data_IF_867215838763
#
_entry.id   IF_867215838763
#
_cell.length_a   1.000
_cell.length_b   1.000
_cell.length_c   1.000
_cell.angle_alpha   90.00
_cell.angle_beta   90.00
_cell.angle_gamma   90.00
#
_symmetry.space_group_name_H-M   'P 1'
#
loop_
_entity.id
_entity.type
_entity.pdbx_description
1 polymer ?
#
# COMPACT_ATOMS: atom_id res chain seq x y z
N UNK A 1 6.54 10.80 -16.90
CA UNK A 1 6.09 9.87 -18.02
C UNK A 1 5.56 9.06 -17.51
N UNK A 2 4.27 8.61 -17.59
CA UNK A 2 3.47 7.61 -17.51
C UNK A 2 3.17 7.00 -18.71
N UNK A 3 2.60 5.91 -18.74
CA UNK A 3 2.48 4.87 -19.59
C UNK A 3 1.01 4.04 -18.63
N UNK A 4 -0.28 3.55 -19.59
CA UNK A 4 -0.88 2.17 -18.53
C UNK A 4 -1.70 1.79 -19.57
N UNK A 5 -1.36 0.15 -19.74
CA UNK A 5 -1.76 -0.76 -20.46
C UNK A 5 -2.66 -1.47 -19.39
N UNK A 6 -4.08 -1.35 -20.46
CA UNK A 6 -4.88 -2.25 -19.38
C UNK A 6 -5.15 -3.39 -20.44
N UNK A 7 -5.41 -4.33 -19.84
CA UNK A 7 -5.26 -5.70 -20.91
C UNK A 7 -6.38 -6.61 -20.03
N UNK A 8 -7.79 -6.13 -20.81
CA UNK A 8 -9.04 -7.14 -21.06
C UNK A 8 -8.70 -8.11 -21.65
N UNK A 9 -8.57 -9.40 -21.04
CA UNK A 9 -8.43 -10.50 -21.98
C UNK A 9 -8.98 -12.19 -21.37
N UNK A 10 -9.52 -12.85 -22.16
CA UNK A 10 -10.02 -13.98 -21.88
C UNK A 10 -9.01 -14.95 -20.69
N UNK A 11 -9.76 -15.71 -19.95
CA UNK A 11 -8.64 -16.12 -19.31
C UNK A 11 -8.22 -17.76 -19.18
N UNK A 12 -7.76 -17.81 -20.54
CA UNK A 12 -6.75 -18.83 -21.28
C UNK A 12 -5.31 -18.90 -21.14
N UNK A 13 -4.86 -20.34 -21.65
CA UNK A 13 -3.22 -19.71 -21.82
C UNK A 13 -2.66 -19.30 -22.63
N UNK A 14 -3.61 -18.59 -23.61
CA UNK A 14 -2.87 -17.90 -24.69
C UNK A 14 -3.09 -16.28 -24.33
N UNK A 15 -3.35 -16.28 -23.78
CA UNK A 15 -3.77 -14.68 -23.13
C UNK A 15 -2.35 -14.44 -22.20
N UNK A 16 -1.24 -15.30 -21.64
CA UNK A 16 -0.74 -14.94 -21.06
C UNK A 16 1.10 -14.40 -21.71
N UNK A 17 0.68 -15.28 -23.02
CA UNK A 17 1.54 -14.93 -24.53
C UNK A 17 1.64 -13.50 -24.48
N UNK A 18 0.13 -13.24 -24.98
CA UNK A 18 -0.30 -11.78 -25.70
C UNK A 18 -0.30 -10.92 -24.91
N UNK A 19 -0.06 -11.01 -23.61
CA UNK A 19 -0.02 -10.03 -22.86
C UNK A 19 1.82 -9.65 -22.12
N UNK A 20 2.37 -10.49 -22.39
CA UNK A 20 3.74 -10.83 -22.30
C UNK A 20 4.46 -9.84 -23.75
N UNK A 21 4.02 -10.08 -24.91
CA UNK A 21 4.30 -9.81 -25.94
C UNK A 21 4.07 -8.32 -25.93
N UNK A 22 2.69 -7.69 -25.59
CA UNK A 22 2.58 -6.40 -26.03
C UNK A 22 2.96 -5.60 -24.95
N UNK A 23 3.14 -6.12 -23.31
CA UNK A 23 4.13 -4.89 -22.61
C UNK A 23 5.88 -5.30 -22.82
N UNK A 24 6.53 -6.37 -23.66
CA UNK A 24 7.80 -6.14 -23.94
C UNK A 24 7.74 -4.86 -25.09
N UNK A 25 6.95 -5.16 -26.07
CA UNK A 25 6.35 -4.19 -27.13
C UNK A 25 6.67 -2.74 -26.85
N UNK A 26 5.87 -2.52 -25.79
CA UNK A 26 6.02 -1.29 -24.80
C UNK A 26 7.76 -0.77 -24.59
N UNK A 27 7.94 -1.92 -23.81
CA UNK A 27 9.30 -1.28 -22.63
C UNK A 27 10.38 -1.47 -24.02
N UNK A 28 10.47 -2.29 -25.26
CA UNK A 28 11.31 -2.13 -25.83
C UNK A 28 11.09 -1.09 -26.76
N UNK A 29 9.70 -0.11 -26.91
CA UNK A 29 9.71 1.11 -27.87
C UNK A 29 10.26 2.28 -26.95
N UNK A 30 9.98 2.03 -25.57
CA UNK A 30 11.00 2.31 -24.47
C UNK A 30 12.67 2.81 -24.35
N UNK A 31 12.81 1.91 -24.76
CA UNK A 31 14.32 1.36 -24.59
C UNK A 31 14.88 0.99 -23.28
N UNK A 32 13.82 0.62 -22.64
CA UNK A 32 14.32 -0.30 -21.71
C UNK A 32 15.08 -1.03 -21.39
N UNK A 33 16.27 -1.45 -20.83
CA UNK A 33 17.50 -2.62 -20.75
C UNK A 33 16.32 -3.53 -21.08
N UNK A 34 17.31 -4.96 -21.82
CA UNK A 34 17.22 -5.91 -22.14
C UNK A 34 16.95 -6.87 -21.03
N UNK A 35 17.83 -7.15 -20.13
CA UNK A 35 17.65 -7.82 -19.10
C UNK A 35 16.55 -7.47 -18.09
N UNK A 36 16.32 -6.08 -17.24
CA UNK A 36 15.07 -5.46 -16.95
C UNK A 36 13.52 -6.05 -17.90
N UNK A 37 13.64 -6.32 -19.21
CA UNK A 37 12.19 -6.05 -19.91
C UNK A 37 12.20 -8.12 -19.90
N UNK A 38 13.20 -9.12 -19.72
CA UNK A 38 13.71 -10.18 -19.78
C UNK A 38 12.87 -10.72 -18.16
N UNK A 39 13.53 -10.14 -17.12
CA UNK A 39 12.82 -9.79 -15.51
C UNK A 39 11.17 -9.56 -15.70
N UNK A 40 10.73 -8.60 -16.19
CA UNK A 40 9.62 -8.25 -15.93
C UNK A 40 8.51 -9.56 -17.15
N UNK A 41 9.00 -9.97 -17.95
CA UNK A 41 8.75 -10.93 -18.77
C UNK A 41 8.79 -12.36 -17.94
N UNK A 42 9.31 -12.48 -17.46
CA UNK A 42 9.34 -14.19 -16.42
C UNK A 42 8.47 -13.63 -15.57
N UNK A 43 8.44 -12.57 -14.35
CA UNK A 43 7.47 -11.95 -13.32
C UNK A 43 6.35 -12.17 -13.98
N UNK A 44 6.04 -11.96 -14.75
CA UNK A 44 4.52 -11.32 -15.47
C UNK A 44 4.14 -12.89 -15.83
N UNK A 45 4.76 -13.79 -16.10
CA UNK A 45 4.22 -15.02 -16.50
C UNK A 45 3.80 -15.75 -15.41
N UNK A 46 4.77 -15.73 -14.35
CA UNK A 46 4.84 -16.46 -12.71
C UNK A 46 3.42 -15.99 -12.41
N UNK A 47 3.51 -14.92 -12.86
CA UNK A 47 2.30 -13.98 -12.11
C UNK A 47 0.84 -14.45 -12.31
N UNK A 48 0.82 -14.18 -14.10
CA UNK A 48 -0.88 -14.77 -14.71
C UNK A 48 -1.16 -16.45 -14.57
N UNK A 49 0.31 -16.88 -14.57
CA UNK A 49 0.15 -18.76 -14.82
C UNK A 49 -0.34 -18.92 -12.81
N UNK A 50 -0.10 -18.41 -12.24
CA UNK A 50 -0.35 -18.39 -10.47
C UNK A 50 -1.82 -18.30 -10.51
N UNK A 51 -2.44 -16.75 -11.35
CA UNK A 51 -3.72 -16.67 -10.81
C UNK A 51 -4.97 -17.25 -11.57
N UNK A 52 -3.69 -18.17 -13.30
CA UNK A 52 -4.87 -18.67 -14.14
C UNK A 52 -5.58 -20.30 -13.29
N UNK A 53 -4.18 -21.07 -12.34
CA UNK A 53 -4.23 -22.13 -12.00
C UNK A 53 -5.32 -22.33 -10.98
N UNK A 54 -5.67 -20.96 -9.88
CA UNK A 54 -5.84 -20.89 -9.33
C UNK A 54 -7.48 -20.65 -8.58
N UNK A 55 -8.25 -20.00 -9.62
CA UNK A 55 -9.66 -19.59 -9.52
C UNK A 55 -10.81 -20.36 -10.18
N UNK A 56 -11.86 -19.92 -9.90
CA UNK A 56 -12.85 -20.83 -10.34
C UNK A 56 -13.26 -20.68 -12.19
N UNK A 57 -13.85 -21.32 -12.75
CA UNK A 57 -14.61 -21.22 -14.30
C UNK A 57 -15.81 -19.62 -13.92
N UNK A 58 -15.17 -19.20 -15.21
CA UNK A 58 -15.93 -17.69 -15.21
C UNK A 58 -15.58 -16.75 -15.17
N UNK A 59 -14.62 -16.38 -14.11
CA UNK A 59 -14.60 -15.22 -13.27
C UNK A 59 -13.66 -14.50 -14.65
N UNK A 60 -13.27 -12.74 -14.12
CA UNK A 60 -12.79 -11.67 -15.08
C UNK A 60 -11.47 -11.93 -14.34
N UNK A 61 -10.41 -11.53 -15.60
CA UNK A 61 -9.03 -11.52 -15.15
C UNK A 61 -8.55 -9.96 -16.06
N UNK A 62 -7.54 -9.41 -15.55
CA UNK A 62 -7.15 -8.19 -15.38
C UNK A 62 -5.69 -8.19 -15.73
N UNK A 63 -5.18 -7.66 -16.36
CA UNK A 63 -3.59 -7.12 -16.37
C UNK A 63 -3.63 -6.21 -16.54
N UNK A 64 -3.33 -4.82 -15.71
CA UNK A 64 -2.49 -3.59 -15.63
C UNK A 64 -1.10 -3.35 -15.21
N UNK A 65 -0.70 -3.07 -16.53
CA UNK A 65 0.87 -2.60 -16.51
C UNK A 65 1.33 -1.03 -16.31
N UNK A 66 1.44 -0.66 -15.76
CA UNK A 66 1.69 1.07 -15.38
C UNK A 66 3.17 1.45 -15.39
N UNK A 67 3.75 2.21 -16.38
CA UNK A 67 4.96 2.41 -16.30
C UNK A 67 5.16 4.53 -16.05
N UNK A 68 5.58 4.13 -14.79
CA UNK A 68 5.68 5.76 -14.48
C UNK A 68 6.88 6.23 -14.20
N UNK A 69 7.50 7.11 -14.87
CA UNK A 69 8.84 7.61 -14.71
C UNK A 69 10.21 6.47 -15.10
N UNK A 70 10.69 5.97 -13.70
CA UNK A 70 11.90 4.74 -14.01
C UNK A 70 11.30 3.62 -13.19
N UNK A 71 10.23 3.40 -12.86
CA UNK A 71 9.22 2.42 -12.39
C UNK A 71 8.24 1.87 -13.39
N UNK A 72 7.76 0.28 -13.11
CA UNK A 72 6.71 -0.32 -14.06
C UNK A 72 5.92 -1.16 -13.09
N UNK A 73 4.79 -0.87 -12.81
CA UNK A 73 3.73 -1.30 -11.87
C UNK A 73 3.29 -2.45 -12.62
N UNK A 74 2.50 -3.89 -12.00
CA UNK A 74 2.42 -4.28 -12.91
C UNK A 74 1.36 -5.12 -11.73
N UNK A 75 -0.09 -5.27 -11.80
CA UNK A 75 -1.14 -5.55 -11.36
C UNK A 75 -1.86 -6.38 -11.96
N UNK A 76 -1.93 -7.94 -11.77
CA UNK A 76 -2.56 -9.09 -12.13
C UNK A 76 -3.59 -9.40 -11.22
N UNK A 77 -5.00 -9.03 -11.66
CA UNK A 77 -6.18 -9.54 -10.55
C UNK A 77 -7.00 -10.27 -11.48
N UNK A 78 -7.62 -11.02 -10.55
CA UNK A 78 -8.67 -12.32 -10.17
C UNK A 78 -9.98 -11.50 -9.74
N UNK A 79 -11.12 -11.58 -10.56
CA UNK A 79 -12.45 -10.99 -9.63
C UNK A 79 -13.36 -12.26 -9.47
N UNK A 80 -12.82 -13.65 -9.25
CA UNK A 80 -13.01 -14.94 -8.84
C UNK A 80 -13.60 -14.96 -7.22
N UNK A 81 -13.60 -15.85 -6.79
CA UNK A 81 -13.90 -16.44 -5.28
C UNK A 81 -13.01 -16.41 -4.72
N UNK A 82 -12.06 -15.54 -4.93
CA UNK A 82 -10.59 -15.71 -4.14
C UNK A 82 -9.91 -17.47 -3.32
N UNK A 83 -8.96 -17.29 -2.89
CA UNK A 83 -8.69 -18.72 -1.97
C UNK A 83 -8.01 -18.12 -0.68
N UNK A 84 -8.17 -19.50 -0.09
CA UNK A 84 -7.45 -19.55 1.51
C UNK A 84 -5.84 -18.99 1.67
N UNK A 85 -5.34 -17.84 1.65
CA UNK A 85 -3.62 -18.10 2.39
C UNK A 85 -3.57 -19.07 3.58
N UNK A 86 -4.59 -18.94 4.54
CA UNK A 86 -4.22 -19.90 5.60
C UNK A 86 -3.95 -21.02 5.25
N UNK A 87 -4.41 -21.96 4.52
CA UNK A 87 -3.92 -23.28 4.37
C UNK A 87 -2.61 -23.87 2.79
N UNK A 88 -1.72 -22.44 2.49
CA UNK A 88 -0.84 -22.75 1.81
C UNK A 88 0.31 -23.69 2.68
N UNK A 89 1.29 -25.01 2.12
CA UNK A 89 2.20 -25.32 3.29
C UNK A 89 2.72 -24.61 2.89
N UNK A 90 4.24 -24.11 3.70
CA UNK A 90 5.18 -23.40 3.70
C UNK A 90 5.68 -24.44 2.48
N UNK A 91 6.37 -24.26 1.43
CA UNK A 91 7.06 -24.81 0.58
C UNK A 91 8.33 -25.30 1.27
N UNK A 92 8.85 -26.73 0.77
CA UNK A 92 9.93 -27.16 0.90
C UNK A 92 10.90 -27.23 -0.30
N UNK A 93 12.21 -26.78 0.03
CA UNK A 93 13.20 -26.56 -0.79
C UNK A 93 13.14 -27.52 -2.59
N UNK A 94 12.18 -28.95 -2.54
CA UNK A 94 11.70 -29.71 -3.54
C UNK A 94 10.39 -29.46 -4.10
N UNK A 95 9.40 -28.55 -3.24
CA UNK A 95 8.37 -28.52 -3.74
C UNK A 95 7.70 -27.34 -4.92
N UNK A 96 7.22 -27.82 -6.15
CA UNK A 96 7.16 -27.25 -7.22
C UNK A 96 6.04 -25.96 -6.93
N UNK A 97 4.78 -26.49 -5.71
CA UNK A 97 4.12 -25.68 -5.47
C UNK A 97 4.91 -24.10 -4.82
N UNK A 98 4.75 -22.92 -5.02
CA UNK A 98 5.42 -21.62 -4.41
C UNK A 98 6.62 -20.94 -5.13
N UNK A 99 7.18 -21.64 -6.03
CA UNK A 99 8.33 -21.55 -7.13
C UNK A 99 8.28 -20.31 -7.98
N UNK A 100 6.78 -20.27 -8.37
CA UNK A 100 6.85 -18.74 -8.74
C UNK A 100 6.82 -17.72 -8.06
N UNK A 101 6.13 -17.84 -6.75
CA UNK A 101 6.46 -16.90 -5.84
C UNK A 101 8.18 -15.88 -5.31
N UNK A 102 8.28 -17.27 -5.36
CA UNK A 102 10.37 -16.82 -5.27
C UNK A 102 11.11 -16.33 -6.20
N UNK A 103 10.27 -17.03 -7.90
CA UNK A 103 10.87 -16.01 -8.90
C UNK A 103 10.69 -14.79 -8.84
N UNK A 104 9.09 -14.43 -8.57
CA UNK A 104 8.88 -13.10 -8.52
C UNK A 104 9.61 -12.68 -7.27
N UNK A 105 9.80 -13.15 -6.37
CA UNK A 105 10.21 -12.31 -5.25
C UNK A 105 12.27 -12.32 -5.50
N UNK A 106 12.44 -13.14 -6.10
CA UNK A 106 14.04 -12.48 -6.94
C UNK A 106 14.17 -11.59 -7.59
N UNK A 107 13.35 -11.43 -8.67
CA UNK A 107 13.41 -10.59 -10.00
C UNK A 107 12.65 -9.36 -9.50
N UNK A 108 11.83 -8.87 -9.16
CA UNK A 108 10.94 -7.66 -8.44
C UNK A 108 11.41 -7.11 -7.20
N UNK A 109 11.60 -5.62 -7.77
CA UNK A 109 12.30 -4.83 -6.48
C UNK A 109 11.14 -4.85 -5.46
N UNK A 110 9.94 -4.69 -5.64
CA UNK A 110 8.86 -5.31 -4.84
C UNK A 110 7.94 -6.24 -4.85
N UNK A 111 7.34 -7.25 -4.16
CA UNK A 111 6.04 -8.04 -4.90
C UNK A 111 5.11 -7.99 -3.48
N UNK A 112 3.92 -7.71 -3.66
CA UNK A 112 2.91 -8.06 -2.88
C UNK A 112 1.95 -8.60 -3.60
N UNK A 113 1.71 -9.39 -2.54
CA UNK A 113 0.08 -10.82 -3.00
C UNK A 113 -0.72 -10.61 -2.35
N UNK A 114 -2.23 -10.63 -2.59
CA UNK A 114 -3.13 -10.47 -1.61
C UNK A 114 -4.22 -11.80 -2.22
N UNK A 115 -4.74 -12.41 -1.50
CA UNK A 115 -6.21 -12.86 -1.60
C UNK A 115 -7.23 -12.50 -1.12
N UNK A 116 -8.52 -12.67 -1.30
CA UNK A 116 -9.82 -12.12 -0.90
C UNK A 116 -10.90 -13.29 -0.51
N UNK A 117 -11.07 -13.86 0.18
CA UNK A 117 -11.71 -14.34 0.14
C UNK A 117 -13.67 -14.31 -0.72
N UNK A 118 -13.45 -14.87 -1.59
CA UNK A 118 -14.85 -14.74 -2.32
C UNK A 118 -14.48 -13.05 -3.06
N UNK A 119 -13.71 -12.40 -3.56
CA UNK A 119 -13.27 -10.82 -3.55
C UNK A 119 -12.08 -11.30 -4.72
N UNK A 120 -11.49 -12.51 -5.06
CA UNK A 120 -10.44 -12.78 -5.86
C UNK A 120 -9.26 -12.91 -5.69
N UNK A 121 -7.96 -12.27 -6.13
CA UNK A 121 -6.86 -12.29 -5.66
C UNK A 121 -5.76 -11.37 -6.85
N UNK A 122 -5.18 -10.42 -6.14
CA UNK A 122 -4.74 -9.51 -6.64
C UNK A 122 -2.76 -10.11 -6.23
N UNK A 123 -2.08 -9.72 -7.37
CA UNK A 123 -1.21 -10.10 -7.40
C UNK A 123 -0.22 -8.30 -7.93
N UNK A 124 0.55 -7.83 -7.41
CA UNK A 124 1.38 -6.64 -7.28
C UNK A 124 2.78 -6.62 -7.44
N UNK A 125 3.34 -6.16 -8.92
CA UNK A 125 4.77 -6.46 -9.40
C UNK A 125 5.42 -4.97 -9.54
N UNK A 126 6.62 -4.78 -8.58
CA UNK A 126 6.96 -3.18 -9.23
C UNK A 126 8.61 -3.50 -9.08
N UNK A 127 8.86 -3.22 -10.58
CA UNK A 127 10.13 -3.05 -11.07
C UNK A 127 10.79 -1.91 -11.14
N UNK A 128 12.23 -1.34 -10.76
CA UNK A 128 13.05 -0.28 -11.58
C UNK A 128 13.15 -0.59 -12.78
N UNK A 129 12.98 0.85 -13.77
CA UNK A 129 13.15 0.83 -14.81
C UNK A 129 14.92 1.46 -15.35
N UNK A 130 15.53 0.73 -15.91
CA UNK A 130 16.69 1.54 -16.71
C UNK A 130 16.57 1.84 -18.03
N UNK A 131 16.68 2.97 -18.67
CA UNK A 131 16.74 2.98 -19.77
C UNK A 131 17.96 3.19 -20.43
N UNK A 132 18.45 3.13 -21.86
CA UNK A 132 19.05 3.68 -22.52
C UNK A 132 19.49 4.97 -22.71
N UNK A 133 20.59 5.42 -22.79
CA UNK A 133 21.06 6.79 -22.75
C UNK A 133 20.35 7.77 -23.97
N UNK A 134 20.16 6.95 -25.41
CA UNK A 134 19.09 7.73 -26.39
C UNK A 134 18.50 7.63 -26.58
N UNK A 135 17.59 6.39 -25.45
CA UNK A 135 16.28 5.57 -25.84
C UNK A 135 14.73 7.38 -25.49
N UNK A 136 14.08 6.37 -26.11
CA UNK A 136 12.75 7.26 -25.73
C UNK A 136 12.51 7.59 -24.17
N UNK A 137 12.73 6.64 -23.79
CA UNK A 137 12.31 6.66 -22.30
C UNK A 137 13.15 7.28 -21.12
N UNK A 138 14.70 7.67 -21.68
CA UNK A 138 15.76 7.88 -20.96
C UNK A 138 16.04 9.45 -21.38
N UNK A 139 15.10 10.03 -22.95
CA UNK A 139 15.18 11.44 -23.01
C UNK A 139 13.88 12.39 -22.54
N UNK A 140 12.63 10.99 -22.22
CA UNK A 140 11.76 12.05 -21.33
C UNK A 140 11.65 11.75 -19.80
N UNK A 141 13.12 11.50 -19.34
CA UNK A 141 12.97 11.14 -18.05
C UNK A 141 14.30 11.83 -17.75
N UNK A 142 14.79 12.20 -18.90
CA UNK A 142 16.13 13.20 -17.92
C UNK A 142 15.94 14.81 -18.19
N UNK A 143 14.71 14.94 -17.94
CA UNK A 143 14.45 16.83 -18.11
C UNK A 143 13.41 17.12 -16.89
N UNK A 144 12.94 15.82 -16.16
CA UNK A 144 11.87 15.68 -14.94
C UNK A 144 13.16 15.46 -13.76
N UNK A 145 13.53 16.80 -12.80
CA UNK A 145 14.06 16.12 -11.27
C UNK A 145 12.81 15.91 -10.63
N UNK A 146 11.60 16.35 -10.90
CA UNK A 146 10.69 15.98 -9.83
C UNK A 146 10.19 15.15 -10.59
N UNK A 147 9.72 13.91 -9.22
CA UNK A 147 8.59 12.92 -9.21
C UNK A 147 7.37 13.55 -9.70
N UNK A 148 6.63 13.49 -10.51
CA UNK A 148 5.39 13.36 -10.53
C UNK A 148 4.12 12.74 -9.55
N UNK A 149 3.90 12.97 -9.07
CA UNK A 149 2.46 12.36 -8.10
C UNK A 149 2.15 11.33 -8.82
N UNK A 150 2.36 10.07 -8.74
CA UNK A 150 1.49 8.83 -9.38
C UNK A 150 0.48 9.39 -8.99
N UNK A 151 -0.16 9.63 -10.39
CA UNK A 151 -1.71 10.10 -10.65
C UNK A 151 -2.43 8.26 -10.45
N UNK A 152 -3.41 9.16 -10.02
CA UNK A 152 -3.75 7.36 -9.42
C UNK A 152 -5.10 7.06 -10.17
N UNK A 153 -5.11 5.55 -10.12
CA UNK A 153 -6.06 4.78 -10.69
C UNK A 153 -7.35 5.08 -10.92
N UNK A 154 -8.15 5.58 -11.11
CA UNK A 154 -9.56 5.58 -11.18
C UNK A 154 -10.69 4.80 -9.90
N UNK A 155 -10.03 3.36 -9.81
CA UNK A 155 -10.86 3.18 -8.60
C UNK A 155 -9.90 2.36 -7.73
N UNK A 156 -8.55 2.37 -7.51
CA UNK A 156 -8.06 2.31 -6.71
C UNK A 156 -7.99 3.78 -6.08
N UNK A 157 -8.32 5.16 -6.55
CA UNK A 157 -9.06 6.29 -5.76
C UNK A 157 -10.17 6.06 -5.25
N UNK A 158 -11.21 5.58 -6.01
CA UNK A 158 -12.77 4.88 -5.14
C UNK A 158 -11.83 3.62 -3.83
N UNK A 159 -11.45 3.29 -3.74
CA UNK A 159 -11.22 2.35 -2.85
C UNK A 159 -9.60 2.77 -1.51
N UNK A 160 -9.00 3.82 -2.08
CA UNK A 160 -8.48 5.20 -1.05
C UNK A 160 -9.19 6.25 -0.42
N UNK A 161 -10.05 6.18 -1.12
CA UNK A 161 -11.28 7.64 -0.79
C UNK A 161 -11.82 6.53 0.39
N UNK A 162 -12.87 6.02 0.27
CA UNK A 162 -13.22 4.89 1.08
C UNK A 162 -12.87 4.44 2.44
N UNK A 163 -11.27 3.90 2.04
CA UNK A 163 -10.25 3.76 3.61
C UNK A 163 -10.16 5.21 4.09
N UNK A 164 -10.17 6.69 3.73
CA UNK A 164 -10.32 7.50 4.35
C UNK A 164 -11.65 8.00 4.85
N UNK A 165 -12.54 7.63 4.30
CA UNK A 165 -13.91 7.91 5.00
C UNK A 165 -14.41 7.30 6.05
N UNK A 166 -13.88 5.82 5.85
CA UNK A 166 -14.50 4.87 6.91
C UNK A 166 -13.45 5.43 8.17
N UNK A 167 -12.01 5.53 7.86
CA UNK A 167 -11.02 6.41 9.14
C UNK A 167 -11.82 6.98 9.45
N UNK A 168 -12.20 8.25 8.77
CA UNK A 168 -13.09 9.68 9.07
C UNK A 168 -14.55 9.18 10.05
N UNK A 169 -15.08 8.27 9.92
CA UNK A 169 -16.40 8.04 9.93
C UNK A 169 -16.81 6.97 11.03
N UNK A 170 -15.25 6.57 11.52
CA UNK A 170 -15.25 5.11 12.26
C UNK A 170 -15.58 3.64 12.33
N UNK A 171 -15.51 3.45 11.14
CA UNK A 171 -15.87 2.13 10.37
C UNK A 171 -14.94 1.24 10.69
N UNK A 172 -14.81 1.15 12.00
CA UNK A 172 -13.35 -0.35 12.85
C UNK A 172 -13.45 -1.67 11.71
N UNK A 173 -14.54 -1.74 11.92
CA UNK A 173 -14.03 -3.17 11.24
C UNK A 173 -13.96 -3.62 9.87
N UNK A 174 -14.85 -2.89 9.22
CA UNK A 174 -14.59 -3.06 7.68
C UNK A 174 -13.04 -1.90 7.63
N UNK A 175 -12.62 -1.27 7.69
CA UNK A 175 -11.29 -0.72 7.67
C UNK A 175 -10.27 -1.63 8.35
N UNK A 176 -10.16 -2.00 9.49
CA UNK A 176 -9.59 -2.96 9.78
C UNK A 176 -8.91 -4.32 9.16
N UNK A 177 -10.50 -4.79 8.49
CA UNK A 177 -10.59 -5.98 7.45
C UNK A 177 -10.05 -5.28 5.95
N UNK A 178 -9.71 -3.97 5.72
CA UNK A 178 -8.78 -3.40 4.74
C UNK A 178 -7.00 -3.76 4.45
N UNK A 179 -7.11 -3.65 6.38
CA UNK A 179 -5.18 -3.24 6.73
C UNK A 179 -4.87 -4.65 6.68
N UNK A 180 -5.57 -5.99 7.79
CA UNK A 180 -5.53 -7.28 7.30
C UNK A 180 -5.40 -7.86 6.36
N UNK A 181 -6.10 -7.28 5.13
CA UNK A 181 -6.06 -7.72 3.44
C UNK A 181 -4.76 -6.54 2.84
N UNK A 182 -3.70 -6.07 3.44
CA UNK A 182 -2.74 -5.34 3.54
C UNK A 182 -2.78 -4.00 3.21
N UNK A 183 -4.06 -3.37 3.27
CA UNK A 183 -3.68 -2.17 3.00
C UNK A 183 -3.04 -1.43 3.74
N UNK A 184 -2.09 -0.67 3.40
CA UNK A 184 -1.15 0.00 3.95
C UNK A 184 -1.88 1.15 5.22
N UNK A 185 -0.85 0.21 6.46
CA UNK A 185 -1.66 0.85 7.74
C UNK A 185 -1.19 2.40 8.08
N UNK A 186 -0.14 2.88 7.34
CA UNK A 186 0.19 4.19 7.57
C UNK A 186 -0.06 4.87 5.89
N UNK A 187 -1.35 4.26 5.11
CA UNK A 187 -2.18 5.32 4.22
C UNK A 187 -2.06 6.39 4.43
N UNK A 188 -1.84 7.67 3.92
CA UNK A 188 -1.57 9.02 4.00
C UNK A 188 -2.33 9.57 2.90
N UNK A 189 -3.42 10.65 3.03
CA UNK A 189 -3.81 11.71 2.06
C UNK A 189 -2.74 12.63 1.65
N UNK A 190 -3.47 13.27 0.74
CA UNK A 190 -2.55 14.44 -0.16
C UNK A 190 -1.55 15.67 0.95
N UNK A 191 -2.44 15.47 2.17
CA UNK A 191 -1.73 16.48 3.04
C UNK A 191 -0.56 15.46 4.57
N UNK A 192 -0.31 14.35 4.08
CA UNK A 192 0.25 13.36 4.97
C UNK A 192 -0.35 13.27 6.37
N UNK A 193 -1.92 13.02 5.98
CA UNK A 193 -2.72 12.32 7.58
C UNK A 193 -3.13 11.26 7.14
N UNK A 194 -2.17 10.57 8.05
CA UNK A 194 -2.64 9.05 7.96
C UNK A 194 -4.05 8.83 8.46
N UNK A 195 -4.19 6.95 7.81
CA UNK A 195 -5.37 6.64 8.40
C UNK A 195 -5.84 6.55 10.48
N UNK A 196 -4.69 6.61 11.24
CA UNK A 196 -4.65 6.75 12.27
C UNK A 196 -5.00 8.31 12.65
N UNK A 197 -4.71 9.37 12.32
CA UNK A 197 -4.66 10.66 12.44
C UNK A 197 -5.78 10.93 12.37
N UNK A 198 -6.57 10.62 11.36
CA UNK A 198 -8.03 10.79 10.30
C UNK A 198 -9.19 10.11 11.84
N UNK A 199 -8.92 9.12 12.07
CA UNK A 199 -9.64 8.21 13.21
C UNK A 199 -9.87 9.12 14.08
N UNK A 200 -8.47 9.52 15.09
CA UNK A 200 -8.07 9.99 16.04
C UNK A 200 -8.66 11.71 16.19
N UNK A 201 -8.42 12.56 15.04
CA UNK A 201 -8.98 13.45 14.48
C UNK A 201 -10.86 13.50 14.85
N UNK A 202 -11.07 12.95 14.58
CA UNK A 202 -12.46 12.47 14.55
C UNK A 202 -13.01 11.75 15.49
N UNK A 203 -12.18 11.32 16.96
CA UNK A 203 -12.52 11.27 17.91
C UNK A 203 -13.19 9.57 17.83
N UNK A 204 -12.34 8.72 17.26
CA UNK A 204 -12.47 6.97 17.18
C UNK A 204 -11.57 6.64 17.80
N UNK A 205 -11.49 6.35 19.09
CA UNK A 205 -10.17 5.59 20.18
C UNK A 205 -10.22 3.81 19.44
N UNK A 206 -11.68 3.19 19.45
CA UNK A 206 -11.43 1.89 18.81
C UNK A 206 -11.01 1.61 17.41
N UNK A 207 -11.29 2.26 16.30
CA UNK A 207 -10.42 2.78 14.54
C UNK A 207 -9.19 3.32 15.17
N UNK A 208 -8.46 3.75 16.04
CA UNK A 208 -7.18 4.22 16.51
C UNK A 208 -6.25 2.91 17.01
N UNK A 209 -6.84 1.74 18.46
CA UNK A 209 -6.34 1.00 18.73
C UNK A 209 -5.88 -0.24 17.28
N UNK A 210 -7.27 -0.62 16.64
CA UNK A 210 -7.27 -1.01 15.86
C UNK A 210 -6.32 -0.43 14.70
N UNK A 211 -5.79 0.17 14.27
CA UNK A 211 -4.86 0.45 13.28
C UNK A 211 -3.56 0.51 13.56
N UNK A 212 -3.06 1.20 15.42
CA UNK A 212 -1.95 0.76 15.81
C UNK A 212 -1.82 -0.67 16.16
N UNK A 213 -2.86 -1.14 16.49
CA UNK A 213 -2.61 -3.58 16.75
C UNK A 213 -1.98 -3.82 15.25
N UNK A 214 -2.22 -3.24 14.31
CA UNK A 214 -1.82 -3.56 12.29
C UNK A 214 -0.68 -2.83 11.83
N UNK A 215 0.08 -2.22 12.81
CA UNK A 215 1.10 -1.62 12.32
C UNK A 215 1.23 -0.29 12.13
N UNK A 216 -0.02 0.45 12.23
CA UNK A 216 -0.01 2.29 12.37
C UNK A 216 0.70 2.83 13.20
N UNK A 217 1.72 3.99 12.39
CA UNK A 217 2.78 4.23 13.62
C UNK A 217 2.39 5.50 13.87
N UNK A 218 1.92 5.81 15.43
CA UNK A 218 1.15 6.44 15.92
C UNK A 218 2.19 7.89 15.80
N UNK A 219 2.98 7.73 15.95
CA UNK A 219 4.41 9.15 16.32
C UNK A 219 4.50 9.57 14.37
N UNK A 220 3.80 9.41 13.36
CA UNK A 220 4.07 9.79 12.11
C UNK A 220 3.57 10.93 11.51
N UNK A 221 4.49 12.39 11.62
CA UNK A 221 3.94 13.49 11.41
C UNK A 221 3.02 13.70 9.84
N UNK A 222 2.41 14.29 9.91
CA UNK A 222 1.94 15.14 8.69
C UNK A 222 2.56 16.01 7.76
N UNK A 223 2.44 16.60 6.81
CA UNK A 223 3.09 17.58 5.96
C UNK A 223 3.28 18.31 6.48
N UNK A 224 1.88 19.21 7.48
CA UNK A 224 2.23 19.80 8.47
C UNK A 224 3.14 19.93 9.98
N UNK A 225 3.84 18.73 9.88
CA UNK A 225 4.30 17.81 11.46
C UNK A 225 3.72 18.12 12.22
N UNK A 226 2.50 18.04 12.26
CA UNK A 226 1.73 17.54 12.96
C UNK A 226 1.58 15.90 13.02
N UNK A 227 1.34 15.72 15.03
CA UNK A 227 1.47 13.95 15.10
C UNK A 227 0.57 14.21 15.83
N UNK A 228 -0.57 12.46 15.67
CA UNK A 228 -1.62 12.01 16.11
C UNK A 228 -2.33 12.74 17.44
N UNK A 229 -1.71 12.22 18.45
CA UNK A 229 -1.67 12.39 20.17
C UNK A 229 -1.59 13.75 20.20
N UNK A 230 -0.73 15.26 19.45
CA UNK A 230 -1.09 16.84 19.61
C UNK A 230 -2.55 16.82 19.34
N UNK A 231 -2.72 16.38 18.09
CA UNK A 231 -4.24 16.62 17.09
C UNK A 231 -5.30 16.47 18.60
N UNK A 232 -5.59 15.03 18.91
CA UNK A 232 -6.38 14.21 19.69
C UNK A 232 -6.55 15.36 21.15
N UNK A 233 -5.19 15.91 21.31
CA UNK A 233 -5.17 16.80 22.74
C UNK A 233 -6.15 18.06 22.16
N UNK A 234 -5.43 18.73 21.12
CA UNK A 234 -6.58 20.07 20.62
C UNK A 234 -7.66 19.67 20.89
N UNK A 235 -8.24 18.75 20.25
CA UNK A 235 -9.58 17.85 19.86
C UNK A 235 -10.32 17.99 21.22
N UNK A 236 -9.61 17.71 22.46
CA UNK A 236 -10.34 17.29 23.76
C UNK A 236 -10.99 15.38 23.52
N UNK A 237 -10.45 14.82 22.92
CA UNK A 237 -10.74 13.17 22.45
C UNK A 237 -9.87 12.53 23.58
N UNK A 238 -10.53 12.11 24.86
CA UNK A 238 -10.09 11.55 26.10
C UNK A 238 -9.70 10.44 25.73
N UNK A 239 -10.52 9.56 24.87
CA UNK A 239 -10.57 8.65 24.67
C UNK A 239 -9.35 8.02 23.59
N UNK A 240 -9.33 9.14 23.05
CA UNK A 240 -8.60 9.11 21.69
C UNK A 240 -6.99 9.27 22.30
N UNK A 241 -6.69 9.77 23.01
CA UNK A 241 -5.35 10.51 24.06
C UNK A 241 -4.70 9.11 24.34
N UNK A 242 -5.82 8.06 25.02
CA UNK A 242 -5.35 7.20 25.97
C UNK A 242 -4.89 6.37 24.93
N UNK A 243 -6.04 5.94 23.65
CA UNK A 243 -5.70 4.75 22.86
C UNK A 243 -4.69 5.47 21.96
N UNK A 244 -4.03 6.38 22.07
CA UNK A 244 -2.60 6.64 21.29
C UNK A 244 -1.51 6.37 22.31
N UNK A 245 -1.73 6.40 23.34
CA UNK A 245 -0.56 6.50 24.27
C UNK A 245 -0.48 4.99 24.80
N UNK A 246 -1.27 4.42 24.65
CA UNK A 246 -1.09 2.61 24.93
C UNK A 246 -0.97 1.93 23.11
N UNK A 247 -0.84 2.87 21.99
CA UNK A 247 -0.11 2.89 21.19
C UNK A 247 1.31 2.93 21.08
N UNK A 248 2.41 3.37 22.16
CA UNK A 248 3.64 3.76 22.30
C UNK A 248 3.58 5.35 21.78
N UNK A 249 2.71 6.26 21.72
CA UNK A 249 3.03 7.72 20.80
C UNK A 249 3.68 8.39 22.25
N UNK A 250 4.62 9.43 22.25
CA UNK A 250 5.27 10.11 22.85
C UNK A 250 4.85 11.48 22.90
N UNK A 251 4.50 11.61 24.85
CA UNK A 251 3.67 13.31 24.70
C UNK A 251 4.63 14.26 24.31
N UNK A 252 6.02 14.12 24.49
CA UNK A 252 7.04 14.95 24.20
C UNK A 252 7.49 15.31 22.93
N UNK A 253 6.92 14.17 21.95
CA UNK A 253 7.36 14.53 20.77
C UNK A 253 6.60 15.34 19.86
N UNK A 254 7.90 16.27 18.48
CA UNK A 254 6.91 17.14 17.46
C UNK A 254 7.25 17.80 18.02
N UNK A 255 6.96 18.82 17.18
CA UNK A 255 6.68 20.86 17.81
C UNK A 255 5.34 21.20 16.98
N UNK A 256 4.31 21.73 17.36
CA UNK A 256 3.91 21.65 18.95
C UNK A 256 4.09 19.64 19.66
N UNK A 257 4.15 19.91 20.37
CA UNK A 257 4.27 18.54 21.15
C UNK A 257 2.61 17.97 21.76
N UNK A 258 2.63 17.10 22.29
CA UNK A 258 1.21 16.98 23.06
C UNK A 258 1.24 17.37 24.51
N UNK A 259 2.18 17.75 25.33
CA UNK A 259 2.38 18.91 25.78
C UNK A 259 2.57 20.24 26.39
N UNK A 260 2.97 21.05 24.93
CA UNK A 260 2.96 21.98 24.39
C UNK A 260 1.35 22.54 24.08
N UNK A 261 0.44 21.24 23.03
CA UNK A 261 -0.60 21.84 22.85
C UNK A 261 -1.60 21.53 24.09
N UNK A 262 -1.37 20.63 25.01
CA UNK A 262 -2.11 20.91 26.24
C UNK A 262 -2.06 22.14 27.09
N UNK A 263 -1.12 22.85 27.30
CA UNK A 263 -0.65 23.73 28.07
C UNK A 263 -1.30 25.28 26.62
N UNK A 264 -0.94 25.22 25.47
CA UNK A 264 -1.61 25.68 24.47
C UNK A 264 -2.99 26.34 24.56
N UNK A 265 -4.05 25.02 25.21
CA UNK A 265 -5.32 24.83 25.01
C UNK A 265 -5.99 24.65 26.22
N UNK A 266 -5.34 25.01 27.62
CA UNK A 266 -5.33 24.82 28.80
C UNK A 266 -6.31 23.06 29.19
N UNK A 267 -5.67 22.00 28.34
CA UNK A 267 -6.04 20.97 28.71
C UNK A 267 -5.20 20.03 29.82
N UNK A 268 -5.56 20.30 31.21
CA UNK A 268 -5.21 20.23 32.23
C UNK A 268 -5.02 18.47 32.62
N UNK A 269 -6.04 18.13 32.43
CA UNK A 269 -6.17 16.84 32.30
C UNK A 269 -5.43 16.05 31.67
N UNK A 270 -5.05 15.97 30.63
CA UNK A 270 -4.34 15.06 29.77
C UNK A 270 -2.46 15.48 29.94
N UNK A 271 -1.93 16.51 30.92
CA UNK A 271 -0.47 16.89 31.47
C UNK A 271 -1.13 15.88 32.62
N UNK A 272 -1.66 15.65 33.86
CA UNK A 272 -1.03 14.57 34.67
C UNK A 272 -1.43 12.98 33.88
N UNK A 273 -2.32 13.09 32.90
CA UNK A 273 -2.13 11.47 32.19
C UNK A 273 -0.39 10.69 31.57
N UNK A 274 0.19 12.43 31.18
CA UNK A 274 1.36 12.42 29.92
C UNK A 274 2.20 11.69 31.57
N UNK A 275 2.14 12.84 32.85
CA UNK A 275 3.20 12.60 34.14
C UNK A 275 2.96 10.62 34.53
N UNK A 276 1.97 10.64 34.11
CA UNK A 276 1.92 8.90 34.59
C UNK A 276 2.23 7.64 33.71
N UNK A 277 2.94 8.55 32.33
CA UNK A 277 3.48 7.02 31.35
C UNK A 277 4.73 7.57 31.53
N UNK A 278 5.25 8.73 31.87
CA UNK A 278 6.92 8.74 31.90
C UNK A 278 7.51 7.32 32.18
N UNK A 279 8.69 7.20 31.51
CA UNK A 279 9.63 6.06 32.40
C UNK A 279 10.07 6.89 33.32
N UNK A 280 10.64 6.22 34.67
CA UNK A 280 11.30 6.77 35.74
C UNK A 280 12.59 7.43 35.35
N UNK A 281 12.87 8.34 36.37
CA UNK A 281 14.05 8.79 35.81
C UNK A 281 15.39 8.20 36.05
N UNK A 282 16.23 7.91 35.24
CA UNK A 282 18.01 7.23 35.00
C UNK A 282 18.79 7.67 36.44
#
# INVERSE_FOLDING_TARGET
MEISLDLLLPRDAASVPATRRLLDAALRALGVEEQIRDDIEVMLTEACTNVIKHAEHGADYTVRATIQDSRCLIKVIDSGTGFDTGVLPRPGPADEQGRGLMIMSMLADDVRFRSFMHDGALVSLEKNLRYGKDSLGGLLTAGNGTPLPARADPEADGLTARLFDMARSGDTVRLAGFIDAGAPPNLADERGDTLLMLAARHGHPDTVRALAARGADPERANDRGQRPLAGAVAGKEGGVVRALLDAGADPHAGSPSAVDTAHRFGRTEFLALFDETAPPPV
#
